data_IF_046775346721
#
_entry.id   IF_046775346721
#
_cell.length_a   1.000
_cell.length_b   1.000
_cell.length_c   1.000
_cell.angle_alpha   90.00
_cell.angle_beta   90.00
_cell.angle_gamma   90.00
#
_symmetry.space_group_name_H-M   'P 1'
#
loop_
_entity.id
_entity.type
_entity.pdbx_description
1 polymer ?
#
# COMPACT_ATOMS: atom_id res chain seq x y z
N UNK A 1 -10.13 24.69 0.10
CA UNK A 1 -10.07 23.34 1.18
C UNK A 1 -8.86 23.11 1.54
N UNK A 2 -8.81 23.40 3.14
CA UNK A 2 -7.51 22.72 3.82
C UNK A 2 -7.34 21.28 2.88
N UNK A 3 -5.99 20.95 2.52
CA UNK A 3 -5.02 19.96 2.29
C UNK A 3 -5.11 18.72 3.22
N UNK A 4 -6.37 17.42 3.57
CA UNK A 4 -5.67 16.46 4.71
C UNK A 4 -4.37 15.73 4.24
N UNK A 5 -4.26 14.62 5.42
CA UNK A 5 -3.06 13.96 5.11
C UNK A 5 -2.57 12.74 4.03
N UNK A 6 -3.95 12.58 3.16
CA UNK A 6 -4.34 11.46 2.39
C UNK A 6 -3.80 12.48 1.01
N UNK A 7 -4.49 13.78 0.92
CA UNK A 7 -4.50 14.21 -0.09
C UNK A 7 -2.59 14.85 -0.03
N UNK A 8 -2.05 15.06 1.09
CA UNK A 8 -0.65 15.50 1.18
C UNK A 8 0.01 14.13 0.77
N UNK A 9 -0.22 12.79 1.25
CA UNK A 9 0.24 11.65 0.31
C UNK A 9 0.16 11.61 -0.94
N UNK A 10 -0.85 11.74 -1.49
CA UNK A 10 -1.17 11.44 -2.57
C UNK A 10 -0.33 12.31 -3.85
N UNK A 11 0.26 13.91 -3.05
CA UNK A 11 1.17 14.67 -4.12
C UNK A 11 2.14 13.60 -4.01
N UNK A 12 2.59 13.49 -2.93
CA UNK A 12 4.16 13.33 -3.10
C UNK A 12 4.44 11.65 -3.68
N UNK A 13 3.67 10.92 -3.36
CA UNK A 13 3.48 9.71 -4.68
C UNK A 13 3.41 10.06 -5.89
N UNK A 14 2.66 11.06 -6.04
CA UNK A 14 2.54 11.11 -8.04
C UNK A 14 4.14 11.91 -7.99
N UNK A 15 4.35 12.89 -7.21
CA UNK A 15 6.03 13.25 -7.36
C UNK A 15 6.74 12.25 -7.65
N UNK A 16 7.09 11.23 -6.95
CA UNK A 16 7.76 9.98 -6.45
C UNK A 16 7.93 9.03 -7.94
N UNK A 17 6.38 8.52 -8.59
CA UNK A 17 6.32 8.35 -9.64
C UNK A 17 6.80 8.91 -10.96
N UNK A 18 6.14 9.79 -11.17
CA UNK A 18 6.42 11.11 -12.71
C UNK A 18 8.30 11.00 -12.81
N UNK A 19 8.60 11.48 -11.51
CA UNK A 19 10.22 11.69 -11.11
C UNK A 19 11.13 10.43 -11.98
N UNK A 20 10.64 9.60 -11.77
CA UNK A 20 11.15 8.11 -12.24
C UNK A 20 10.46 7.41 -13.80
N UNK A 21 9.50 8.19 -13.61
CA UNK A 21 8.40 8.10 -15.25
C UNK A 21 7.86 6.92 -15.34
N UNK A 22 7.29 6.57 -13.80
CA UNK A 22 6.54 4.88 -13.72
C UNK A 22 4.98 5.43 -13.80
N UNK A 23 4.46 6.93 -14.17
CA UNK A 23 3.12 7.01 -14.59
C UNK A 23 2.47 6.12 -15.58
N UNK A 24 3.55 5.79 -16.86
CA UNK A 24 3.33 5.09 -17.90
C UNK A 24 2.57 3.34 -17.40
N UNK A 25 3.29 2.58 -16.09
CA UNK A 25 2.92 1.67 -16.17
C UNK A 25 1.50 2.04 -15.00
N UNK A 26 1.22 2.75 -14.24
CA UNK A 26 0.14 2.78 -13.56
C UNK A 26 -1.07 3.52 -13.79
N UNK A 27 -1.56 2.13 -15.00
CA UNK A 27 -2.99 2.08 -15.59
C UNK A 27 -3.96 1.51 -13.88
N UNK A 28 -5.01 1.88 -13.94
CA UNK A 28 -6.02 1.12 -12.96
C UNK A 28 -5.83 -0.08 -12.92
N UNK A 29 -5.80 -1.19 -13.89
CA UNK A 29 -5.34 -2.44 -14.24
C UNK A 29 -3.95 -2.65 -13.53
N UNK A 30 -3.25 -2.19 -13.75
CA UNK A 30 -1.87 -2.78 -13.34
C UNK A 30 -1.77 -2.08 -11.93
N UNK A 31 -2.55 -0.82 -10.88
CA UNK A 31 -2.66 -0.81 -10.06
C UNK A 31 -3.34 -1.63 -8.90
N UNK A 32 -4.36 -2.11 -9.64
CA UNK A 32 -5.40 -3.44 -9.20
C UNK A 32 -4.27 -4.23 -8.73
N UNK A 33 -3.59 -4.77 -9.47
CA UNK A 33 -3.14 -6.35 -9.66
C UNK A 33 -1.58 -5.77 -9.14
N UNK A 34 -1.20 -4.96 -8.32
CA UNK A 34 -0.11 -4.91 -7.78
C UNK A 34 -0.99 -4.71 -6.19
N UNK A 35 -1.78 -3.90 -5.89
CA UNK A 35 -2.52 -4.36 -4.75
C UNK A 35 -2.88 -5.39 -4.37
N UNK A 36 -3.32 -6.53 -4.84
CA UNK A 36 -3.96 -7.54 -4.66
C UNK A 36 -2.27 -8.29 -4.37
N UNK A 37 -1.10 -8.33 -4.70
CA UNK A 37 0.10 -8.56 -4.53
C UNK A 37 0.26 -8.48 -3.27
N UNK A 38 0.36 -6.93 -2.81
CA UNK A 38 0.44 -6.90 -1.25
C UNK A 38 -0.09 -7.06 -0.29
N UNK A 39 -1.79 -7.16 -0.70
CA UNK A 39 -2.73 -7.91 0.31
C UNK A 39 -1.85 -9.26 0.26
N UNK A 40 -1.52 -9.80 -0.60
CA UNK A 40 -0.91 -11.30 -0.63
C UNK A 40 0.16 -11.37 0.35
N UNK A 41 0.73 -10.48 0.11
CA UNK A 41 2.12 -10.61 0.75
C UNK A 41 1.52 -10.03 2.68
N UNK A 42 1.18 -9.45 2.88
CA UNK A 42 0.43 -8.69 4.06
C UNK A 42 -0.75 -10.46 4.81
N UNK A 43 -0.97 -11.16 3.91
CA UNK A 43 -1.01 -12.48 4.40
C UNK A 43 -0.35 -13.27 5.08
N UNK A 44 0.90 -13.43 4.31
CA UNK A 44 2.25 -14.13 4.32
C UNK A 44 2.59 -13.98 6.00
N UNK A 45 1.95 -12.69 6.45
CA UNK A 45 2.26 -12.59 7.79
C UNK A 45 1.40 -13.06 9.01
N UNK A 46 0.42 -13.48 8.42
CA UNK A 46 -0.83 -14.43 9.29
C UNK A 46 -1.20 -15.68 9.10
N UNK A 47 -0.64 -16.46 7.61
CA UNK A 47 -1.19 -17.54 6.62
C UNK A 47 -1.40 -18.47 8.32
N UNK A 48 -0.47 -18.77 8.94
CA UNK A 48 0.09 -19.74 9.81
C UNK A 48 -0.16 -19.59 11.26
N UNK A 49 -0.64 -18.47 11.32
CA UNK A 49 -0.73 -18.29 13.19
C UNK A 49 -2.23 -18.47 13.70
N UNK A 50 -2.63 -18.63 14.87
CA UNK A 50 -3.88 -18.89 15.24
C UNK A 50 -3.92 -17.57 15.67
N UNK A 51 -5.45 -17.20 15.87
CA UNK A 51 -6.19 -16.04 16.20
C UNK A 51 -5.24 -15.19 17.33
N UNK A 52 -5.08 -15.70 18.46
CA UNK A 52 -4.12 -15.73 19.79
C UNK A 52 -2.81 -14.90 19.28
N UNK A 53 -2.30 -15.67 18.23
CA UNK A 53 -0.67 -15.39 18.07
C UNK A 53 -0.76 -14.38 17.18
N UNK A 54 -2.18 -14.45 16.27
CA UNK A 54 -2.00 -12.95 15.27
C UNK A 54 -2.43 -11.20 16.01
N UNK A 55 -2.44 -11.47 17.07
CA UNK A 55 -2.91 -10.27 18.22
C UNK A 55 -1.50 -10.23 19.09
N UNK A 56 -0.67 -11.06 18.75
CA UNK A 56 1.26 -11.10 19.84
C UNK A 56 2.02 -11.26 18.54
N UNK A 57 2.14 -10.17 18.12
CA UNK A 57 3.13 -10.61 16.93
C UNK A 57 4.56 -9.95 17.86
N UNK A 58 5.82 -10.35 17.92
CA UNK A 58 6.95 -10.10 17.70
C UNK A 58 7.06 -8.43 16.84
N UNK A 59 7.83 -7.80 17.66
CA UNK A 59 8.43 -6.34 17.10
C UNK A 59 8.80 -6.45 16.07
N UNK A 60 9.30 -6.84 15.09
CA UNK A 60 10.06 -7.19 14.22
C UNK A 60 9.27 -7.56 13.16
N UNK A 61 8.45 -8.50 13.42
CA UNK A 61 6.66 -9.11 12.95
C UNK A 61 6.07 -7.78 12.50
N UNK A 62 5.93 -7.17 13.81
CA UNK A 62 4.82 -5.96 13.46
C UNK A 62 5.36 -5.16 12.58
N UNK A 63 6.63 -4.59 12.49
CA UNK A 63 7.38 -3.53 11.09
C UNK A 63 7.24 -4.18 10.22
N UNK A 64 7.30 -5.32 9.44
CA UNK A 64 6.81 -6.08 8.29
C UNK A 64 5.79 -5.94 8.21
N UNK A 65 4.63 -5.94 8.79
CA UNK A 65 3.50 -5.97 8.78
C UNK A 65 2.66 -4.48 8.48
N UNK A 66 3.30 -3.43 8.81
CA UNK A 66 3.51 -2.19 8.93
C UNK A 66 3.77 -1.80 7.35
N UNK A 67 4.78 -2.31 7.18
CA UNK A 67 5.39 -2.31 5.71
C UNK A 67 4.44 -2.70 4.89
N UNK A 68 4.02 -3.84 4.44
CA UNK A 68 2.95 -4.00 3.45
C UNK A 68 1.49 -3.59 3.71
N UNK A 69 1.14 -3.33 5.04
CA UNK A 69 0.05 -2.00 4.90
C UNK A 69 0.41 -0.74 4.03
N UNK A 70 1.65 -0.24 4.63
CA UNK A 70 1.66 0.79 4.01
C UNK A 70 2.05 0.71 2.06
N UNK A 71 2.55 -0.59 1.93
CA UNK A 71 2.16 -0.64 0.05
C UNK A 71 1.18 -1.19 -0.11
N UNK A 72 -0.06 -1.57 0.42
CA UNK A 72 -1.52 -1.38 0.05
C UNK A 72 -2.25 -0.08 0.23
N UNK A 73 -2.10 0.64 0.94
CA UNK A 73 -1.92 1.97 1.32
C UNK A 73 -2.15 2.69 0.18
N UNK A 74 -0.61 3.21 -0.53
CA UNK A 74 -0.11 3.56 -1.42
C UNK A 74 -0.28 3.08 -2.45
N UNK A 75 -0.67 2.05 -2.83
CA UNK A 75 -1.42 1.52 -4.45
C UNK A 75 -2.74 1.43 -4.26
N UNK A 76 -3.47 1.34 -3.06
CA UNK A 76 -5.00 2.23 -2.85
C UNK A 76 -4.80 3.80 -3.47
N UNK A 77 -4.57 4.20 -2.97
CA UNK A 77 -4.40 5.88 -2.77
C UNK A 77 -3.74 6.53 -4.70
N UNK A 78 -3.28 5.33 -4.86
CA UNK A 78 -2.83 5.89 -6.43
C UNK A 78 -3.80 5.20 -7.36
N UNK A 79 -4.64 4.32 -7.37
CA UNK A 79 -5.59 3.74 -7.66
C UNK A 79 -6.54 4.55 -8.14
N UNK A 80 -6.87 5.20 -6.94
CA UNK A 80 -7.81 6.66 -6.83
C UNK A 80 -7.80 8.27 -7.45
N UNK A 81 -6.43 7.77 -7.25
CA UNK A 81 -6.22 9.16 -8.07
C UNK A 81 -5.98 9.17 -9.67
N UNK A 82 -5.97 8.13 -10.02
CA UNK A 82 -5.96 7.81 -11.31
C UNK A 82 -6.81 7.23 -12.11
N UNK A 83 -8.32 7.05 -11.08
CA UNK A 83 -9.67 6.84 -11.41
C UNK A 83 -10.55 8.19 -11.21
N UNK A 84 -9.62 9.43 -10.54
CA UNK A 84 -10.10 10.56 -10.28
C UNK A 84 -9.71 11.50 -12.09
#
# INVERSE_FOLDING_TARGET
MTQDSLDNLNKRLKQFAQTRDWEQFHSPKNLTMALIAECAELVEHFQWLTEEQSMNLPDEKHQQVAMEMADILIYLVRCAERLD
#
